data_IF_297552720937
#
_entry.id   IF_297552720937
#
_cell.length_a   1.000
_cell.length_b   1.000
_cell.length_c   1.000
_cell.angle_alpha   90.00
_cell.angle_beta   90.00
_cell.angle_gamma   90.00
#
_symmetry.space_group_name_H-M   'P 1'
#
loop_
_entity.id
_entity.type
_entity.pdbx_description
1 polymer ?
#
# COMPACT_ATOMS: atom_id res chain seq x y z
N UNK A 1 13.09 -25.22 -3.22
CA UNK A 1 11.96 -24.00 -3.74
C UNK A 1 11.44 -24.71 -5.36
N UNK A 2 12.50 -25.45 -5.98
CA UNK A 2 12.30 -25.81 -7.49
C UNK A 2 10.85 -26.73 -7.73
N UNK A 3 11.12 -27.63 -6.63
CA UNK A 3 9.86 -28.83 -6.48
C UNK A 3 8.19 -27.99 -6.23
N UNK A 4 8.65 -26.85 -5.32
CA UNK A 4 7.42 -25.96 -4.82
C UNK A 4 6.94 -25.09 -6.17
N UNK A 5 8.02 -24.73 -6.82
CA UNK A 5 7.49 -23.04 -7.73
C UNK A 5 6.39 -23.56 -9.00
N UNK A 6 6.10 -24.84 -9.47
CA UNK A 6 5.00 -25.06 -10.47
C UNK A 6 3.75 -24.92 -9.65
N UNK A 7 3.56 -25.72 -7.87
CA UNK A 7 2.82 -25.77 -7.27
C UNK A 7 2.25 -24.36 -6.87
N UNK A 8 3.43 -23.27 -6.77
CA UNK A 8 3.55 -22.14 -6.08
C UNK A 8 2.85 -20.99 -7.41
N UNK A 9 3.31 -21.58 -8.55
CA UNK A 9 2.42 -21.03 -9.19
C UNK A 9 1.02 -20.87 -9.62
N UNK A 10 0.88 -21.70 -9.40
CA UNK A 10 -1.27 -22.28 -9.87
C UNK A 10 -1.32 -21.97 -8.61
N UNK A 11 -0.93 -22.12 -7.47
CA UNK A 11 -1.56 -21.43 -6.17
C UNK A 11 -1.67 -20.04 -6.12
N UNK A 12 -0.74 -19.09 -6.84
CA UNK A 12 -0.80 -17.69 -6.86
C UNK A 12 -1.88 -17.57 -7.87
N UNK A 13 -1.96 -17.97 -8.98
CA UNK A 13 -3.26 -18.03 -9.76
C UNK A 13 -4.54 -17.83 -8.80
N UNK A 14 -4.60 -19.42 -8.35
CA UNK A 14 -5.81 -19.60 -7.62
C UNK A 14 -6.22 -18.47 -6.53
N UNK A 15 -5.52 -18.17 -5.76
CA UNK A 15 -5.46 -16.99 -4.78
C UNK A 15 -5.77 -15.51 -5.29
N UNK A 16 -5.04 -15.20 -6.50
CA UNK A 16 -5.85 -13.56 -7.52
C UNK A 16 -6.80 -13.87 -7.57
N UNK A 17 -7.64 -15.18 -8.34
CA UNK A 17 -8.47 -14.70 -8.93
C UNK A 17 -9.80 -14.83 -7.49
N UNK A 18 -9.25 -15.64 -6.31
CA UNK A 18 -9.86 -15.41 -5.40
C UNK A 18 -10.06 -14.24 -5.03
N UNK A 19 -9.29 -13.23 -4.81
CA UNK A 19 -9.23 -11.87 -4.48
C UNK A 19 -9.78 -11.05 -5.42
N UNK A 20 -9.89 -11.48 -6.45
CA UNK A 20 -10.59 -10.23 -7.93
C UNK A 20 -11.86 -10.98 -7.52
N UNK A 21 -11.95 -11.58 -7.89
CA UNK A 21 -13.47 -12.33 -8.19
C UNK A 21 -14.38 -12.88 -7.86
N UNK A 22 -14.32 -12.92 -6.19
CA UNK A 22 -15.46 -12.95 -5.18
C UNK A 22 -15.42 -11.88 -4.04
N UNK A 23 -16.42 -12.03 -3.60
CA UNK A 23 -16.66 -11.28 -2.27
C UNK A 23 -16.10 -11.78 -0.95
N UNK A 24 -15.57 -10.28 -0.11
CA UNK A 24 -14.85 -10.54 0.52
C UNK A 24 -14.73 -11.28 1.95
N UNK A 25 -16.04 -11.94 2.04
CA UNK A 25 -16.18 -12.95 3.44
C UNK A 25 -15.45 -14.65 2.26
N UNK A 26 -16.16 -14.73 1.37
CA UNK A 26 -15.95 -15.87 0.23
C UNK A 26 -13.77 -15.76 -0.03
N UNK A 27 -13.70 -14.31 -0.23
CA UNK A 27 -12.32 -14.27 -0.95
C UNK A 27 -11.23 -15.11 0.72
N UNK A 28 -11.57 -14.14 1.65
CA UNK A 28 -11.09 -14.82 3.00
C UNK A 28 -11.22 -16.00 3.25
N UNK A 29 -12.09 -16.69 3.55
CA UNK A 29 -12.16 -18.18 3.61
C UNK A 29 -11.16 -18.87 2.71
N UNK A 30 -11.60 -18.60 1.66
CA UNK A 30 -10.49 -19.64 0.49
C UNK A 30 -9.26 -18.77 0.27
N UNK A 31 -8.89 -17.87 1.25
CA UNK A 31 -7.50 -17.54 1.21
C UNK A 31 -7.00 -17.99 2.16
N UNK A 32 -7.64 -18.09 3.07
CA UNK A 32 -7.02 -18.76 4.61
C UNK A 32 -6.82 -20.15 4.10
N UNK A 33 -7.92 -21.04 3.46
CA UNK A 33 -8.06 -22.62 3.65
C UNK A 33 -6.52 -22.63 2.48
N UNK A 34 -6.48 -21.75 1.65
CA UNK A 34 -5.15 -22.21 0.78
C UNK A 34 -3.77 -21.70 1.30
N UNK A 35 -4.09 -21.20 2.54
CA UNK A 35 -2.90 -21.02 3.34
C UNK A 35 -2.40 -19.79 3.87
N UNK A 36 -3.24 -18.71 3.30
CA UNK A 36 -2.49 -17.02 3.61
C UNK A 36 -3.16 -16.99 5.21
N UNK A 37 -2.23 -16.30 6.03
CA UNK A 37 -2.44 -15.93 7.19
C UNK A 37 -2.81 -14.36 7.11
N UNK A 38 -4.06 -14.07 7.62
CA UNK A 38 -4.66 -12.27 7.47
C UNK A 38 -5.16 -12.53 9.16
N UNK A 39 -4.30 -11.37 10.14
CA UNK A 39 -4.55 -11.00 11.21
C UNK A 39 -4.32 -9.20 11.11
N UNK A 40 -6.00 -9.12 11.23
CA UNK A 40 -6.81 -7.85 11.38
C UNK A 40 -6.83 -7.30 12.84
N UNK A 41 -6.33 -6.41 12.80
CA UNK A 41 -6.85 -6.02 14.35
C UNK A 41 -6.88 -4.18 14.08
N UNK A 42 -8.26 -3.77 14.80
CA UNK A 42 -8.62 -2.65 14.52
C UNK A 42 -9.26 -1.93 16.03
N UNK A 43 -8.84 -1.10 16.24
CA UNK A 43 -8.35 -0.36 17.58
C UNK A 43 -9.73 0.79 17.67
N UNK A 44 -10.63 1.02 16.29
CA UNK A 44 -12.03 2.07 15.93
C UNK A 44 -12.84 0.68 15.49
N UNK A 45 -13.76 0.17 16.08
CA UNK A 45 -14.53 -0.21 14.98
C UNK A 45 -15.96 0.40 14.84
N UNK A 46 -16.03 1.70 15.11
CA UNK A 46 -16.58 2.81 14.52
C UNK A 46 -15.95 4.51 13.98
N UNK A 47 -15.59 4.33 12.77
CA UNK A 47 -15.22 5.30 11.88
C UNK A 47 -16.75 5.88 11.38
N UNK A 48 -17.55 6.54 11.92
CA UNK A 48 -18.56 6.87 11.66
C UNK A 48 -18.91 8.20 11.32
N UNK A 49 -18.66 8.66 9.62
CA UNK A 49 -18.35 9.66 9.16
C UNK A 49 -19.41 10.85 9.12
N UNK A 50 -18.77 11.98 9.24
CA UNK A 50 -20.28 13.43 8.98
C UNK A 50 -19.81 13.39 7.98
N UNK A 51 -19.73 13.25 7.12
CA UNK A 51 -19.73 13.91 5.52
C UNK A 51 -18.60 13.94 5.18
N UNK A 52 -18.19 13.33 4.16
CA UNK A 52 -16.67 12.87 3.38
C UNK A 52 -15.92 11.66 3.32
N UNK A 53 -15.32 11.37 2.31
CA UNK A 53 -14.44 9.72 2.50
C UNK A 53 -13.21 9.83 3.43
N UNK A 54 -12.71 8.70 4.24
CA UNK A 54 -11.66 8.58 5.15
C UNK A 54 -10.75 8.42 4.42
N UNK A 55 -9.32 9.35 4.66
CA UNK A 55 -8.59 8.94 4.38
C UNK A 55 -6.97 7.87 4.97
N UNK A 56 -7.59 6.52 4.51
CA UNK A 56 -6.54 5.73 5.40
C UNK A 56 -4.67 5.89 5.00
N UNK A 57 -4.24 6.38 5.66
CA UNK A 57 -2.74 6.71 5.64
C UNK A 57 -1.96 5.00 5.92
N UNK A 58 -1.34 4.21 4.94
CA UNK A 58 -1.01 2.97 4.90
C UNK A 58 0.89 3.18 4.98
N UNK A 59 1.68 2.12 6.04
CA UNK A 59 2.78 1.64 5.61
C UNK A 59 2.75 0.69 4.09
N UNK A 60 3.60 0.53 3.74
CA UNK A 60 4.12 0.07 2.18
C UNK A 60 4.81 -1.09 1.83
N UNK A 61 4.42 -2.32 1.96
CA UNK A 61 4.98 -3.04 1.86
C UNK A 61 4.88 -3.82 0.92
N UNK A 62 3.85 -4.38 -0.01
CA UNK A 62 3.68 -4.68 -1.26
C UNK A 62 2.62 -3.89 -1.99
N UNK A 63 2.58 -4.96 -3.26
CA UNK A 63 1.24 -3.97 -4.10
C UNK A 63 -0.13 -4.15 -3.42
N UNK A 64 -0.32 -5.27 -2.86
CA UNK A 64 -1.64 -5.89 -2.08
C UNK A 64 -1.57 -5.01 -0.86
N UNK A 65 -1.17 -4.35 -0.38
CA UNK A 65 -1.69 -3.52 0.73
C UNK A 65 -2.95 -2.59 1.43
N UNK A 66 -3.39 -2.18 -0.12
CA UNK A 66 -5.03 -1.65 -0.23
C UNK A 66 -5.60 -2.54 -0.28
N UNK A 67 -5.21 -3.42 -0.74
CA UNK A 67 -6.19 -4.75 -1.20
C UNK A 67 -7.00 -5.69 -0.05
N UNK A 68 -5.32 -6.20 1.02
CA UNK A 68 -5.45 -6.80 1.94
C UNK A 68 -6.55 -5.48 3.28
N UNK A 69 -6.42 -4.26 3.08
CA UNK A 69 -6.90 -3.46 3.91
C UNK A 69 -8.72 -3.07 3.76
N UNK A 70 -8.90 -2.99 2.54
CA UNK A 70 -9.95 -3.40 1.59
C UNK A 70 -10.92 -4.50 1.93
N UNK A 71 -9.98 -5.67 1.77
CA UNK A 71 -10.63 -7.11 2.40
C UNK A 71 -10.87 -7.11 4.12
N UNK A 72 -10.02 -6.53 4.85
CA UNK A 72 -10.33 -6.15 6.06
C UNK A 72 -10.96 -5.44 6.43
N UNK A 73 -11.52 -4.20 5.80
CA UNK A 73 -12.74 -3.44 6.27
C UNK A 73 -13.73 -3.75 5.53
N UNK A 74 -13.90 -4.60 4.57
CA UNK A 74 -15.45 -5.31 4.02
C UNK A 74 -15.62 -4.43 3.21
N UNK A 75 -14.85 -3.18 2.61
CA UNK A 75 -15.48 -2.63 2.04
C UNK A 75 -14.41 -1.79 0.73
N UNK A 76 -15.01 -1.25 -0.41
CA UNK A 76 -14.22 -0.94 -1.56
C UNK A 76 -13.62 0.44 -1.11
N UNK A 77 -12.40 0.46 -1.37
CA UNK A 77 -11.47 1.46 -1.48
C UNK A 77 -10.60 2.15 -2.59
N UNK A 78 -10.59 2.99 -3.10
CA UNK A 78 -9.75 3.49 -3.81
C UNK A 78 -8.25 3.76 -3.42
N UNK A 79 -7.34 3.13 -4.09
CA UNK A 79 -6.08 3.53 -3.95
C UNK A 79 -5.59 4.19 -4.37
N UNK A 80 -4.67 5.33 -4.48
CA UNK A 80 -3.99 6.24 -5.00
C UNK A 80 -2.78 5.48 -5.14
N UNK A 81 -1.55 5.51 -6.22
CA UNK A 81 -0.29 4.98 -6.54
C UNK A 81 0.57 6.23 -7.98
N UNK A 82 1.40 6.10 -7.24
CA UNK A 82 2.68 6.51 -8.11
C UNK A 82 3.48 6.18 -9.06
N UNK A 83 3.12 4.50 -9.12
CA UNK A 83 4.28 3.24 -10.13
C UNK A 83 3.52 2.42 -10.70
N UNK A 84 2.20 2.27 -10.44
CA UNK A 84 1.70 0.92 -11.32
C UNK A 84 1.43 1.52 -12.83
N UNK A 85 1.68 0.03 -13.73
CA UNK A 85 1.94 0.30 -14.78
C UNK A 85 0.73 -0.12 -14.90
N UNK A 86 -0.01 0.05 -16.59
CA UNK A 86 -1.47 0.08 -16.88
C UNK A 86 -2.05 -1.26 -17.10
N UNK A 87 -1.41 -2.41 -17.12
CA UNK A 87 -1.60 -4.07 -16.73
C UNK A 87 -1.67 -3.90 -15.68
N UNK A 88 -1.05 -3.66 -14.19
CA UNK A 88 -1.64 -4.09 -13.14
C UNK A 88 -2.69 -3.11 -12.69
N UNK A 89 -3.14 -2.05 -13.43
CA UNK A 89 -4.89 -1.30 -12.79
C UNK A 89 -5.82 -1.97 -13.09
N UNK A 90 -5.47 -3.37 -14.26
CA UNK A 90 -6.85 -3.84 -15.10
C UNK A 90 -6.81 -4.65 -14.16
N UNK A 91 -5.33 -5.83 -13.64
CA UNK A 91 -5.62 -6.43 -12.55
C UNK A 91 -6.14 -6.29 -11.17
N UNK A 92 -6.22 -4.93 -10.82
CA UNK A 92 -6.26 -4.88 -9.61
C UNK A 92 -7.95 -5.01 -9.14
N UNK A 93 -7.93 -5.88 -7.67
CA UNK A 93 -9.26 -5.79 -7.20
C UNK A 93 -9.82 -4.74 -6.66
N UNK A 94 -9.46 -3.66 -6.74
CA UNK A 94 -9.62 -2.55 -6.24
C UNK A 94 -9.27 -1.12 -6.76
N UNK A 95 -10.35 -0.15 -7.11
CA UNK A 95 -9.70 0.65 -7.98
C UNK A 95 -8.66 1.64 -7.49
N UNK A 96 -7.87 1.72 -8.67
CA UNK A 96 -6.72 2.17 -8.63
C UNK A 96 -6.55 3.54 -9.47
N UNK A 97 -6.03 5.08 -8.86
CA UNK A 97 -5.58 5.57 -9.54
C UNK A 97 -4.10 6.48 -9.64
N UNK A 98 -3.96 6.55 -10.63
CA UNK A 98 -2.33 6.92 -11.12
C UNK A 98 -1.69 8.27 -10.64
N UNK A 99 -1.16 8.75 -9.61
CA UNK A 99 -0.57 10.14 -9.27
C UNK A 99 0.57 10.42 -10.52
N UNK A 100 0.73 11.84 -10.71
CA UNK A 100 1.61 12.58 -12.01
C UNK A 100 2.88 12.60 -11.19
N UNK A 101 3.17 12.89 -9.65
CA UNK A 101 4.29 12.81 -8.85
C UNK A 101 4.16 14.79 -9.00
N UNK A 102 3.12 15.59 -9.13
CA UNK A 102 2.97 16.93 -9.52
C UNK A 102 1.88 17.06 -8.14
N UNK A 103 2.76 18.02 -7.79
CA UNK A 103 2.09 17.92 -6.00
C UNK A 103 0.17 18.49 -6.28
N UNK A 104 0.56 19.63 -6.91
CA UNK A 104 -0.86 20.37 -7.34
C UNK A 104 -1.84 19.38 -7.91
N UNK A 105 -1.54 18.78 -8.48
CA UNK A 105 -2.70 18.08 -9.87
C UNK A 105 -2.82 16.50 -8.76
N UNK A 106 -1.86 15.94 -8.01
CA UNK A 106 -1.96 15.21 -7.04
C UNK A 106 -3.10 15.68 -6.16
N UNK A 107 -2.78 16.35 -5.39
CA UNK A 107 -3.48 16.86 -4.13
C UNK A 107 -5.45 16.80 -5.08
N UNK A 108 -5.23 17.66 -6.43
CA UNK A 108 -6.72 17.89 -6.82
C UNK A 108 -7.35 16.74 -7.16
N UNK A 109 -6.73 15.57 -7.62
CA UNK A 109 -6.88 13.96 -7.51
C UNK A 109 -7.95 13.30 -6.46
N UNK A 110 -6.79 13.71 -5.22
CA UNK A 110 -6.75 13.25 -4.17
C UNK A 110 -7.96 13.61 -3.59
N UNK A 111 -8.36 15.35 -3.90
CA UNK A 111 -9.25 15.60 -3.20
C UNK A 111 -10.62 14.80 -3.66
N UNK A 112 -10.30 15.02 -5.33
CA UNK A 112 -11.53 14.09 -5.87
C UNK A 112 -12.27 13.39 -5.10
N UNK A 113 -11.64 12.14 -5.23
CA UNK A 113 -11.71 10.51 -4.81
C UNK A 113 -11.94 10.86 -3.33
N UNK A 114 -11.44 11.73 -2.41
CA UNK A 114 -11.87 11.80 -0.91
C UNK A 114 -13.34 12.25 -0.93
N UNK A 115 -14.14 13.17 -1.90
CA UNK A 115 -15.16 13.52 -2.05
C UNK A 115 -15.91 12.17 -2.57
N UNK A 116 -15.46 11.19 -3.55
CA UNK A 116 -16.32 10.31 -3.92
C UNK A 116 -16.52 8.78 -2.22
N UNK A 117 -15.76 8.64 -2.37
CA UNK A 117 -15.60 7.58 -0.85
C UNK A 117 -13.96 7.93 -0.18
N UNK A 118 -14.08 6.91 0.52
CA UNK A 118 -12.69 6.36 0.82
C UNK A 118 -11.41 6.33 0.73
N UNK A 119 -10.47 6.51 0.82
CA UNK A 119 -8.99 6.50 0.23
C UNK A 119 -7.81 5.98 0.82
N UNK A 120 -7.14 5.21 0.16
CA UNK A 120 -6.03 4.44 0.92
C UNK A 120 -4.50 5.04 -0.20
N UNK A 121 -3.57 5.76 0.59
CA UNK A 121 -2.53 5.95 -0.10
C UNK A 121 -1.66 5.51 0.98
N UNK A 122 -0.10 5.29 0.57
CA UNK A 122 0.84 5.01 0.75
C UNK A 122 2.18 6.26 0.81
N UNK A 123 2.24 6.79 1.54
CA UNK A 123 3.38 7.91 2.01
C UNK A 123 4.47 8.16 1.45
N UNK A 124 5.06 6.75 1.52
CA UNK A 124 6.21 6.09 1.46
C UNK A 124 6.59 6.63 0.04
N UNK A 125 5.56 6.25 -1.06
CA UNK A 125 6.19 6.24 -2.29
C UNK A 125 6.36 5.11 -2.89
N UNK A 126 6.78 4.22 -2.24
CA UNK A 126 7.42 2.90 -2.67
C UNK A 126 7.19 2.04 -1.55
N UNK A 127 7.54 0.85 -2.12
CA UNK A 127 7.36 -0.54 -1.21
C UNK A 127 8.36 -0.76 -0.30
N UNK A 128 8.41 -0.05 1.16
CA UNK A 128 9.55 -0.88 2.23
C UNK A 128 9.43 -2.54 2.54
N UNK A 129 10.23 -3.29 2.88
CA UNK A 129 10.64 -4.25 2.82
C UNK A 129 11.43 -4.51 4.10
N UNK A 130 12.23 -3.79 4.68
CA UNK A 130 13.07 -3.79 5.28
C UNK A 130 12.68 -2.73 6.69
N UNK A 131 12.94 -3.48 8.23
CA UNK A 131 12.74 -3.52 9.42
C UNK A 131 12.67 -1.61 9.44
N UNK A 132 12.08 -0.75 8.68
CA UNK A 132 12.40 0.37 9.08
C UNK A 132 11.58 1.25 8.04
N UNK A 133 11.10 2.27 8.14
CA UNK A 133 9.48 3.52 7.40
C UNK A 133 10.23 4.30 7.02
N UNK A 134 10.27 4.17 5.18
CA UNK A 134 11.05 5.97 4.32
C UNK A 134 10.36 6.54 4.92
N UNK A 135 10.60 8.04 4.81
CA UNK A 135 9.86 8.92 4.80
C UNK A 135 8.69 9.71 4.26
N UNK A 136 7.57 9.80 4.87
CA UNK A 136 6.41 10.16 4.40
C UNK A 136 6.38 11.09 3.98
N UNK A 137 5.70 11.45 2.16
CA UNK A 137 5.28 12.75 1.67
C UNK A 137 3.99 13.26 2.24
N UNK A 138 4.25 14.73 2.91
CA UNK A 138 3.14 15.51 3.93
C UNK A 138 1.70 16.04 3.06
N UNK A 139 1.72 15.57 1.84
CA UNK A 139 0.49 15.86 0.89
C UNK A 139 -0.96 15.58 1.18
N UNK A 140 -0.65 14.52 1.99
CA UNK A 140 -1.87 13.27 2.41
C UNK A 140 -3.08 14.03 3.78
N UNK A 141 -1.96 15.04 4.05
CA UNK A 141 -2.64 15.79 5.75
C UNK A 141 -2.48 16.91 5.52
N UNK A 142 -2.54 17.72 4.34
CA UNK A 142 -3.67 19.47 3.92
C UNK A 142 -5.05 18.72 3.37
N UNK A 143 -5.15 17.43 2.86
CA UNK A 143 -6.45 17.41 1.99
C UNK A 143 -7.36 16.89 3.09
N UNK A 144 -7.48 16.26 4.25
CA UNK A 144 -8.01 15.89 5.35
C UNK A 144 -7.82 15.82 6.75
N UNK A 145 -8.75 16.18 7.43
CA UNK A 145 -9.05 15.94 8.51
C UNK A 145 -9.46 14.35 9.04
N UNK A 146 -9.56 13.91 8.50
CA UNK A 146 -10.71 12.40 8.19
C UNK A 146 -9.23 11.48 8.49
N UNK A 147 -8.59 11.32 8.96
CA UNK A 147 -7.42 10.67 8.52
C UNK A 147 -7.26 9.26 9.88
N UNK A 148 -6.73 8.06 9.32
CA UNK A 148 -6.62 7.18 10.09
C UNK A 148 -5.36 6.18 9.86
N UNK A 149 -4.84 6.01 10.50
CA UNK A 149 -3.29 5.51 10.01
C UNK A 149 -3.53 3.84 10.40
N UNK A 150 -2.84 3.39 9.16
CA UNK A 150 -3.07 1.78 9.24
C UNK A 150 -1.33 1.58 9.27
N UNK A 151 -0.75 0.68 9.98
CA UNK A 151 -0.18 -0.57 10.36
C UNK A 151 0.01 -1.93 9.34
N UNK A 152 1.26 -2.02 8.38
CA UNK A 152 1.10 -3.23 7.69
C UNK A 152 1.87 -3.66 7.55
N UNK A 153 2.22 -5.00 7.50
CA UNK A 153 3.35 -5.78 7.79
C UNK A 153 2.95 -6.93 6.97
N UNK A 154 4.18 -8.01 6.48
CA UNK A 154 3.89 -9.05 5.61
C UNK A 154 5.26 -10.15 6.20
N UNK A 155 4.72 -11.36 6.15
CA UNK A 155 5.74 -12.17 6.43
C UNK A 155 5.75 -13.85 5.12
N UNK A 156 6.76 -13.58 4.76
CA UNK A 156 6.82 -14.69 3.49
C UNK A 156 8.19 -15.68 4.11
N UNK A 157 8.07 -16.53 2.92
CA UNK A 157 9.07 -17.73 3.85
C UNK A 157 10.19 -18.63 2.13
N UNK A 158 9.73 -18.14 1.52
CA UNK A 158 10.24 -18.95 0.44
C UNK A 158 10.47 -18.28 -0.94
N UNK A 159 9.37 -17.33 -1.46
CA UNK A 159 9.50 -15.92 -2.77
C UNK A 159 9.30 -14.66 -1.45
N UNK A 160 10.52 -14.13 -2.48
CA UNK A 160 10.51 -12.90 -1.59
C UNK A 160 10.58 -11.39 -3.08
N UNK A 161 9.06 -10.78 -2.88
CA UNK A 161 9.09 -9.94 -3.98
C UNK A 161 10.30 -8.53 -4.09
N UNK A 162 10.46 -8.49 -5.64
CA UNK A 162 11.46 -7.12 -5.47
C UNK A 162 11.24 -6.02 -5.07
N UNK A 163 12.08 -4.81 -4.66
CA UNK A 163 11.68 -3.68 -4.22
C UNK A 163 11.75 -2.42 -4.88
N UNK A 164 13.09 -2.62 -5.84
CA UNK A 164 13.75 -1.91 -6.37
C UNK A 164 14.14 -1.71 -8.15
N UNK A 165 14.56 -3.47 -8.71
CA UNK A 165 14.29 -3.89 -10.00
C UNK A 165 13.42 -4.83 -10.34
N UNK A 166 13.26 -5.11 -11.78
CA UNK A 166 12.43 -5.81 -12.53
C UNK A 166 11.01 -5.74 -12.61
N UNK A 167 10.39 -6.63 -12.76
CA UNK A 167 8.87 -6.38 -12.92
C UNK A 167 7.64 -6.37 -12.14
N UNK A 168 7.76 -5.57 -11.41
CA UNK A 168 6.90 -4.80 -10.31
C UNK A 168 5.73 -5.57 -10.32
N UNK A 169 4.99 -5.94 -11.31
CA UNK A 169 3.67 -6.71 -11.50
C UNK A 169 3.96 -7.88 -10.95
N UNK A 170 4.67 -8.47 -11.09
CA UNK A 170 5.11 -9.87 -10.46
C UNK A 170 4.90 -9.91 -8.89
N UNK A 171 5.05 -8.75 -7.95
CA UNK A 171 5.53 -8.86 -6.73
C UNK A 171 3.95 -9.37 -6.08
N UNK A 172 2.90 -9.22 -6.39
CA UNK A 172 1.52 -10.22 -5.85
C UNK A 172 1.81 -11.49 -5.77
N UNK A 173 2.33 -11.84 -7.22
CA UNK A 173 2.57 -13.06 -7.44
C UNK A 173 3.80 -13.94 -6.71
N UNK A 174 4.93 -13.38 -6.21
CA UNK A 174 5.88 -13.94 -5.50
C UNK A 174 5.13 -14.00 -3.92
N UNK A 175 4.54 -13.00 -3.56
CA UNK A 175 3.90 -12.94 -2.40
C UNK A 175 2.76 -14.02 -2.29
N UNK A 176 2.01 -14.40 -3.34
CA UNK A 176 1.24 -15.56 -3.06
C UNK A 176 1.70 -16.79 -3.90
N UNK A 177 2.37 -16.46 -4.20
CA UNK A 177 3.50 -18.29 -4.35
C UNK A 177 3.86 -18.80 -2.99
N UNK A 178 3.76 -18.29 -1.83
CA UNK A 178 4.47 -18.86 -0.66
C UNK A 178 3.44 -20.05 -0.19
N UNK A 179 3.87 -20.78 0.69
CA UNK A 179 3.02 -21.83 0.89
C UNK A 179 1.88 -21.25 2.15
N UNK A 180 2.94 -20.25 3.31
CA UNK A 180 1.59 -19.96 3.92
C UNK A 180 1.99 -18.20 4.42
N UNK A 181 2.03 -17.29 3.77
CA UNK A 181 2.27 -15.84 3.63
C UNK A 181 1.53 -15.45 4.94
N UNK A 182 1.73 -14.47 5.17
CA UNK A 182 1.22 -13.88 6.48
C UNK A 182 0.89 -12.09 5.80
N UNK A 183 -0.42 -11.57 6.53
CA UNK A 183 -0.52 -10.46 6.50
C UNK A 183 -0.69 -10.35 7.57
N UNK A 184 -0.61 -8.89 7.96
CA UNK A 184 -1.05 -8.25 9.47
C UNK A 184 -1.23 -6.37 9.15
N UNK A 185 -2.64 -6.47 9.35
CA UNK A 185 -3.36 -4.89 9.39
C UNK A 185 -3.75 -4.82 10.45
N UNK A 186 -3.16 -3.47 11.30
CA UNK A 186 -3.60 -2.88 12.16
C UNK A 186 -3.80 -1.59 11.85
N UNK A 187 -5.08 -1.77 12.27
CA UNK A 187 -5.87 -0.16 11.45
C UNK A 187 -6.09 0.77 12.91
N UNK A 188 -5.23 1.78 13.31
CA UNK A 188 -5.72 2.54 14.47
C UNK A 188 -6.71 3.89 14.32
N UNK A 189 -6.78 4.13 15.79
CA UNK A 189 -7.74 5.38 16.08
C UNK A 189 -7.75 6.06 14.94
N UNK A 190 -8.51 7.14 14.55
CA UNK A 190 -8.81 8.01 13.87
C UNK A 190 -8.19 9.63 14.88
N UNK A 191 -7.17 9.97 13.78
CA UNK A 191 -6.69 11.14 14.09
C UNK A 191 -7.40 12.15 15.07
N UNK A 192 -6.88 12.45 16.47
CA UNK A 192 -8.09 13.56 17.14
C UNK A 192 -7.60 14.65 16.32
N UNK A 193 -8.67 15.27 16.41
CA UNK A 193 -9.00 17.27 15.44
C UNK A 193 -7.92 17.93 15.82
N UNK A 194 -7.39 17.88 16.89
CA UNK A 194 -5.87 18.56 17.19
C UNK A 194 -4.54 18.28 16.73
N UNK A 195 -4.26 17.15 16.19
CA UNK A 195 -3.47 16.61 15.41
C UNK A 195 -3.44 16.67 14.14
N UNK A 196 -4.39 17.13 13.44
CA UNK A 196 -4.76 17.54 12.04
C UNK A 196 -4.34 18.73 11.87
N UNK A 197 -4.24 18.64 10.50
CA UNK A 197 -3.95 20.33 10.06
C UNK A 197 -5.41 21.68 10.47
N UNK A 198 -6.21 21.11 10.02
CA UNK A 198 -7.65 21.68 9.81
C UNK A 198 -8.19 22.10 11.21
N UNK A 199 -8.37 20.71 12.15
CA UNK A 199 -8.26 21.01 13.48
C UNK A 199 -7.59 21.27 14.54
N UNK A 200 -6.22 21.12 14.50
CA UNK A 200 -5.59 21.31 15.08
C UNK A 200 -4.01 22.56 14.85
N UNK A 201 -4.18 23.03 13.63
CA UNK A 201 -3.01 23.93 12.96
C UNK A 201 -1.82 23.28 12.91
N UNK A 202 -1.76 21.96 12.47
CA UNK A 202 -0.62 21.62 12.83
C UNK A 202 -0.11 21.32 11.43
N UNK A 203 1.18 21.91 11.23
CA UNK A 203 1.84 21.77 9.95
C UNK A 203 1.98 20.26 9.13
N UNK A 204 1.59 20.34 8.12
CA UNK A 204 1.82 19.12 7.24
C UNK A 204 2.60 18.22 7.41
N UNK A 205 3.48 18.72 7.74
CA UNK A 205 5.02 17.82 7.38
C UNK A 205 5.00 17.01 9.25
N UNK A 206 4.20 17.93 9.99
CA UNK A 206 4.06 17.46 11.90
C UNK A 206 3.10 16.75 11.80
N UNK A 207 1.83 16.66 11.33
CA UNK A 207 0.64 15.54 10.94
C UNK A 207 2.10 14.20 10.42
N UNK A 208 2.78 13.87 8.97
CA UNK A 208 3.29 13.34 8.40
C UNK A 208 4.02 12.77 8.81
N UNK A 209 5.17 13.30 10.17
CA UNK A 209 6.22 12.79 10.94
C UNK A 209 5.39 11.78 12.07
N UNK A 210 3.94 12.71 12.83
CA UNK A 210 3.52 12.12 13.98
C UNK A 210 2.94 10.43 13.50
N UNK A 211 2.48 10.51 12.37
CA UNK A 211 1.86 9.40 11.50
C UNK A 211 2.72 8.30 11.61
N UNK A 212 4.01 8.81 10.58
CA UNK A 212 5.15 7.85 10.48
C UNK A 212 6.06 7.47 11.97
N UNK A 213 6.06 8.19 13.07
CA UNK A 213 6.33 7.49 14.38
C UNK A 213 5.40 6.55 15.49
N UNK A 214 4.16 6.85 14.72
CA UNK A 214 2.85 6.38 15.43
C UNK A 214 2.93 4.83 14.94
N UNK A 215 2.86 4.66 13.90
CA UNK A 215 2.90 3.38 12.82
C UNK A 215 4.59 2.75 12.49
N UNK A 216 5.35 3.02 13.02
CA UNK A 216 6.74 2.81 13.19
C UNK A 216 6.64 1.97 15.17
N UNK A 217 6.36 2.44 15.94
CA UNK A 217 5.80 1.96 17.18
C UNK A 217 5.17 1.21 17.07
N UNK A 218 4.29 1.02 16.59
CA UNK A 218 3.34 -0.09 16.45
C UNK A 218 3.92 -1.58 15.51
N UNK A 219 4.40 -1.00 14.55
CA UNK A 219 5.27 -2.29 14.03
C UNK A 219 6.61 -2.94 14.51
N UNK A 220 7.17 -1.87 15.13
CA UNK A 220 8.59 -1.77 15.93
C UNK A 220 10.07 -1.55 14.58
N UNK A 221 9.34 -0.91 14.32
CA UNK A 221 10.19 -0.01 12.66
C UNK A 221 10.93 1.08 13.32
N UNK A 222 12.35 1.35 12.82
CA UNK A 222 13.13 2.71 12.51
C UNK A 222 12.23 3.42 11.84
N UNK A 223 12.21 4.97 12.18
CA UNK A 223 11.37 6.04 11.15
C UNK A 223 12.57 6.22 10.88
N UNK A 224 13.03 6.31 9.15
CA UNK A 224 14.32 6.93 9.05
C UNK A 224 13.47 8.29 7.87
N UNK A 225 15.10 9.49 7.85
CA UNK A 225 14.15 10.48 6.55
C UNK A 225 14.88 10.31 5.20
N UNK A 226 14.60 8.54 5.19
CA UNK A 226 15.18 8.22 3.56
C UNK A 226 14.00 8.74 2.88
N UNK A 227 14.33 9.37 1.64
CA UNK A 227 13.38 9.12 0.83
C UNK A 227 13.14 7.80 -0.54
N UNK A 228 12.08 7.73 -1.52
CA UNK A 228 12.37 6.98 -2.41
C UNK A 228 13.44 7.51 -3.43
N UNK A 229 13.94 8.20 -3.61
CA UNK A 229 14.77 8.60 -4.35
C UNK A 229 16.45 7.80 -3.65
N UNK A 230 16.36 7.91 -2.47
CA UNK A 230 17.57 7.43 -1.31
C UNK A 230 17.56 5.82 -1.56
N UNK A 231 16.25 5.28 -1.29
CA UNK A 231 16.28 3.65 -1.37
C UNK A 231 16.55 3.69 -3.01
N UNK A 232 16.01 3.92 -4.20
CA UNK A 232 16.29 3.22 -5.30
C UNK A 232 18.14 3.73 -5.79
N UNK A 233 18.85 4.40 -5.48
CA UNK A 233 20.11 5.18 -5.70
C UNK A 233 20.89 3.78 -4.80
N UNK A 234 20.44 3.59 -3.87
CA UNK A 234 21.13 2.04 -2.70
C UNK A 234 20.63 1.10 -3.28
N UNK A 235 19.78 0.97 -3.98
CA UNK A 235 19.51 -0.53 -3.82
C UNK A 235 19.04 -0.91 -5.63
N UNK A 236 19.70 0.30 -6.57
CA UNK A 236 19.45 -0.47 -8.23
C UNK A 236 20.42 0.44 -8.78
N UNK A 237 21.21 1.76 -8.05
CA UNK A 237 21.86 2.18 -8.74
C UNK A 237 21.11 3.76 -9.52
N UNK A 238 20.34 3.89 -9.17
CA UNK A 238 19.13 4.80 -10.38
C UNK A 238 18.42 5.26 -9.50
N UNK A 239 17.70 6.36 -9.87
CA UNK A 239 16.63 7.22 -9.28
C UNK A 239 14.85 7.18 -8.86
N UNK A 240 14.88 5.54 -9.44
CA UNK A 240 13.56 4.61 -9.41
C UNK A 240 12.39 5.92 -10.62
N UNK A 241 13.37 6.16 -11.77
CA UNK A 241 12.56 7.03 -12.85
C UNK A 241 12.16 5.68 -13.80
N UNK A 242 11.05 5.13 -14.26
CA UNK A 242 10.85 4.44 -15.39
C UNK A 242 10.85 5.00 -16.53
N UNK A 243 12.14 5.20 -17.40
CA UNK A 243 12.01 5.94 -18.96
C UNK A 243 10.92 5.00 -19.62
N UNK A 244 10.04 5.55 -20.48
CA UNK A 244 8.46 5.38 -21.32
C UNK A 244 9.35 5.02 -22.50
N UNK A 245 10.55 5.25 -22.55
CA UNK A 245 11.33 4.90 -24.18
C UNK A 245 10.89 3.58 -24.64
N UNK A 246 10.69 3.39 -25.53
CA UNK A 246 10.75 1.61 -26.21
C UNK A 246 12.87 1.74 -26.19
N UNK A 247 12.87 0.28 -26.30
CA UNK A 247 14.48 -0.04 -26.76
C UNK A 247 14.64 0.65 -28.26
N UNK A 248 15.56 1.54 -28.17
CA UNK A 248 16.22 1.80 -29.41
C UNK A 248 16.57 0.43 -30.23
N UNK A 249 16.41 -0.26 -31.06
CA UNK A 249 16.92 -1.39 -31.51
C UNK A 249 18.41 -0.90 -32.54
N UNK A 250 19.42 -0.99 -31.96
CA UNK A 250 21.15 -0.42 -32.60
C UNK A 250 20.90 -2.49 -33.09
N UNK A 251 20.58 -2.22 -34.90
CA UNK A 251 20.89 -2.87 -35.49
C UNK A 251 22.46 -3.26 -35.71
N UNK A 252 22.89 -3.92 -35.94
CA UNK A 252 24.20 -4.35 -36.15
C UNK A 252 24.10 -5.01 -37.69
#
# INVERSE_FOLDING_TARGET
MFLWLPIGIFLAFFRLFVGILLPYKIALLLGTMSGVRDRAETEDPKTRNRGGGVLYVCTHRTLLDPVFLSTCLQKPLTAVTYSLSKMSEVIAPIRTVRLTRERERDGETMQRMLAEGDLVVCPEGTTCREPYLLRFSSLFAELSDEIVPVAVNTTVGMFYGTTASGLKCLDPIFFLMNPRPRYSVRILEKLPAAMTCGGGGKSSLEVANYIQRQLGGVLGFECTSLTRRDKYLMLAGNEGIVDSSPPTSTKH
#
